data_IF_537602728483
#
_entry.id   IF_537602728483
#
_cell.length_a   1.000
_cell.length_b   1.000
_cell.length_c   1.000
_cell.angle_alpha   90.00
_cell.angle_beta   90.00
_cell.angle_gamma   90.00
#
_symmetry.space_group_name_H-M   'P 1'
#
loop_
_entity.id
_entity.type
_entity.pdbx_description
1 polymer ?
#
# COMPACT_ATOMS: atom_id res chain seq x y z
N UNK A 1 7.39 16.72 10.29
CA UNK A 1 6.58 17.88 9.59
C UNK A 1 5.01 17.08 9.16
N UNK A 2 4.93 15.86 8.17
CA UNK A 2 3.35 15.73 7.33
C UNK A 2 2.42 15.23 8.32
N UNK A 3 3.01 14.91 9.99
CA UNK A 3 1.83 14.50 10.57
C UNK A 3 1.43 15.12 11.27
N UNK A 4 2.07 15.93 11.56
CA UNK A 4 1.49 17.22 12.64
C UNK A 4 0.69 17.95 11.48
N UNK A 5 0.76 18.62 10.51
CA UNK A 5 0.39 19.18 9.41
C UNK A 5 -1.30 18.75 9.08
N UNK A 6 -1.24 17.07 8.55
CA UNK A 6 -2.45 16.54 8.86
C UNK A 6 -3.24 16.66 9.76
N UNK A 7 -2.66 16.26 11.16
CA UNK A 7 -3.67 16.38 12.16
C UNK A 7 -3.76 17.72 12.55
N UNK A 8 -3.42 19.34 12.41
CA UNK A 8 -3.27 20.06 12.55
C UNK A 8 -4.95 20.51 11.27
N UNK A 9 -4.80 20.12 9.96
CA UNK A 9 -5.85 20.40 9.14
C UNK A 9 -7.10 19.31 9.41
N UNK A 10 -7.61 18.27 10.28
CA UNK A 10 -8.40 17.81 10.38
C UNK A 10 -8.94 18.17 12.06
N UNK A 11 -8.03 18.86 12.75
CA UNK A 11 -8.80 19.00 14.03
C UNK A 11 -9.08 20.42 14.28
N UNK A 12 -8.72 21.30 13.28
CA UNK A 12 -8.83 22.87 13.17
C UNK A 12 -10.40 22.97 12.63
N UNK A 13 -10.37 22.41 11.87
CA UNK A 13 -12.21 22.69 11.26
C UNK A 13 -13.19 22.07 12.30
N UNK A 14 -12.76 20.66 12.74
CA UNK A 14 -13.47 20.72 14.06
C UNK A 14 -13.54 21.75 15.04
N UNK A 15 -12.89 21.90 15.94
CA UNK A 15 -12.79 22.62 16.75
C UNK A 15 -13.12 24.27 16.41
N UNK A 16 -12.84 24.54 15.10
CA UNK A 16 -13.45 25.96 14.92
C UNK A 16 -15.24 26.27 14.89
N UNK A 17 -15.47 25.12 13.68
CA UNK A 17 -17.10 24.80 13.94
C UNK A 17 -17.87 24.32 15.27
N UNK A 18 -17.27 23.59 15.70
CA UNK A 18 -17.74 23.26 17.50
C UNK A 18 -17.99 24.48 18.06
N UNK A 19 -16.90 25.39 18.16
CA UNK A 19 -16.69 26.84 19.04
C UNK A 19 -18.16 27.70 18.23
N UNK A 20 -18.19 28.02 16.94
CA UNK A 20 -19.51 28.47 16.65
C UNK A 20 -20.51 27.83 16.36
N UNK A 21 -20.91 26.66 16.18
CA UNK A 21 -22.08 26.21 16.70
C UNK A 21 -22.43 26.40 18.15
N UNK A 22 -21.78 26.32 19.35
CA UNK A 22 -21.88 26.51 20.04
C UNK A 22 -22.22 28.24 20.86
N UNK A 23 -21.86 28.98 20.00
CA UNK A 23 -22.25 30.62 20.32
C UNK A 23 -23.92 30.41 19.79
N UNK A 24 -24.18 29.75 18.55
CA UNK A 24 -25.43 29.85 17.98
C UNK A 24 -25.97 28.58 17.70
N UNK A 25 -26.67 28.01 18.51
CA UNK A 25 -27.26 26.85 17.93
C UNK A 25 -28.49 26.90 17.17
N UNK A 26 -29.02 27.81 16.98
CA UNK A 26 -30.02 28.20 16.02
C UNK A 26 -29.83 28.84 14.45
N UNK A 27 -28.62 29.14 14.56
CA UNK A 27 -27.85 29.11 12.95
C UNK A 27 -28.57 28.52 11.91
N UNK A 28 -29.01 28.35 10.79
CA UNK A 28 -28.90 27.82 9.43
C UNK A 28 -28.44 26.88 8.82
N UNK A 29 -26.64 27.18 9.42
CA UNK A 29 -25.84 26.28 8.79
C UNK A 29 -25.30 24.91 9.46
N UNK A 30 -26.35 25.05 10.92
CA UNK A 30 -26.02 23.97 11.94
C UNK A 30 -26.11 22.69 11.16
N UNK A 31 -27.12 22.12 10.55
CA UNK A 31 -26.86 20.95 9.59
C UNK A 31 -25.27 20.59 9.02
N UNK A 32 -25.03 21.48 8.04
CA UNK A 32 -23.80 22.01 7.36
C UNK A 32 -22.52 21.91 8.69
N UNK A 33 -22.48 22.47 9.49
CA UNK A 33 -21.13 22.18 10.55
C UNK A 33 -21.13 20.88 11.23
N UNK A 34 -22.45 20.45 11.24
CA UNK A 34 -22.38 19.21 12.14
C UNK A 34 -21.87 18.04 10.98
N UNK A 35 -22.05 18.14 9.73
CA UNK A 35 -21.22 17.42 8.49
C UNK A 35 -19.96 17.75 8.36
N UNK A 36 -19.89 18.72 8.93
CA UNK A 36 -18.13 19.02 8.29
C UNK A 36 -17.57 18.49 9.58
N UNK A 37 -17.91 18.38 11.24
CA UNK A 37 -17.33 18.00 11.80
C UNK A 37 -17.30 16.57 11.86
N UNK A 38 -18.57 16.03 11.78
CA UNK A 38 -18.18 14.38 11.15
C UNK A 38 -17.46 14.12 10.25
N UNK A 39 -17.31 14.10 9.58
CA UNK A 39 -16.40 14.01 8.65
C UNK A 39 -15.11 14.41 8.17
N UNK A 40 -14.42 15.65 9.07
CA UNK A 40 -12.85 15.99 9.84
C UNK A 40 -13.06 14.72 10.98
N UNK A 41 -13.71 14.57 11.93
CA UNK A 41 -13.94 13.61 12.91
C UNK A 41 -13.22 11.85 12.33
N UNK A 42 -14.10 11.29 11.38
CA UNK A 42 -13.79 10.10 10.43
C UNK A 42 -12.70 10.23 9.80
N UNK A 43 -11.93 11.36 9.01
CA UNK A 43 -10.81 11.68 8.36
C UNK A 43 -9.90 11.27 9.59
N UNK A 44 -9.75 12.12 10.40
CA UNK A 44 -8.47 11.83 11.55
C UNK A 44 -8.65 10.49 12.23
N UNK A 45 -9.90 9.74 12.29
CA UNK A 45 -9.76 8.15 12.67
C UNK A 45 -9.33 7.51 11.96
N UNK A 46 -9.07 7.28 10.29
CA UNK A 46 -8.79 7.09 9.79
C UNK A 46 -7.21 7.11 9.73
N UNK A 47 -6.82 8.45 9.57
CA UNK A 47 -5.46 9.09 9.58
C UNK A 47 -4.46 8.57 10.83
N UNK A 48 -5.36 8.30 12.21
CA UNK A 48 -4.89 7.45 13.16
C UNK A 48 -4.36 6.33 12.98
N UNK A 49 -5.53 5.70 12.42
CA UNK A 49 -5.05 4.20 12.46
C UNK A 49 -4.32 4.09 11.40
N UNK A 50 -4.27 4.86 10.34
CA UNK A 50 -3.26 4.50 9.32
C UNK A 50 -2.00 4.34 9.56
N UNK A 51 -1.68 5.88 10.70
CA UNK A 51 -0.52 5.65 11.37
C UNK A 51 0.06 4.44 12.34
N UNK A 52 -1.13 4.07 12.86
CA UNK A 52 -1.05 2.84 13.85
C UNK A 52 -0.44 1.73 13.06
N UNK A 53 -1.17 1.69 11.73
CA UNK A 53 -0.49 0.46 11.06
C UNK A 53 0.78 0.54 10.82
N UNK A 54 1.25 1.95 10.36
CA UNK A 54 2.59 2.08 10.02
C UNK A 54 3.72 1.79 10.82
N UNK A 55 3.80 2.28 12.39
CA UNK A 55 4.14 2.31 13.37
C UNK A 55 3.97 1.05 14.33
N UNK A 56 3.62 -0.14 14.31
CA UNK A 56 3.05 -0.98 14.95
C UNK A 56 3.42 -2.03 13.76
N UNK A 57 4.03 -2.01 12.97
CA UNK A 57 4.08 -3.49 12.77
C UNK A 57 4.57 -4.43 13.12
N UNK A 58 3.75 -5.85 13.39
CA UNK A 58 4.17 -6.87 14.45
C UNK A 58 5.41 -7.58 14.10
N UNK A 59 5.83 -8.14 15.13
CA UNK A 59 7.27 -9.01 14.69
C UNK A 59 6.82 -10.01 14.11
N UNK A 60 7.67 -9.82 12.75
CA UNK A 60 7.34 -11.05 12.39
C UNK A 60 7.38 -12.62 12.86
N UNK A 61 6.51 -13.67 12.40
CA UNK A 61 6.67 -14.58 13.11
C UNK A 61 7.19 -15.47 11.93
N UNK A 62 8.43 -16.04 11.55
CA UNK A 62 9.10 -16.34 10.38
C UNK A 62 8.89 -17.82 10.68
N UNK A 63 7.84 -18.60 8.92
CA UNK A 63 8.28 -19.95 9.16
C UNK A 63 8.64 -20.33 7.42
N UNK A 64 9.28 -21.15 7.49
CA UNK A 64 9.15 -22.15 5.99
C UNK A 64 8.09 -22.49 5.23
N UNK A 65 8.24 -21.95 4.27
CA UNK A 65 6.64 -22.33 3.16
C UNK A 65 7.08 -21.91 1.48
N UNK A 66 5.82 -22.90 1.03
CA UNK A 66 6.58 -22.90 -0.31
C UNK A 66 5.95 -21.34 -1.09
N UNK A 67 6.66 -20.82 -1.98
CA UNK A 67 6.32 -19.49 -2.77
C UNK A 67 5.08 -19.68 -3.26
N UNK A 68 4.77 -20.70 -4.01
CA UNK A 68 3.87 -21.10 -5.04
C UNK A 68 2.32 -21.41 -4.17
N UNK A 69 2.49 -21.80 -3.01
CA UNK A 69 1.50 -21.70 -1.91
C UNK A 69 1.28 -20.34 -1.64
N UNK A 70 1.86 -19.55 -1.07
CA UNK A 70 1.75 -18.28 -0.79
C UNK A 70 1.32 -17.22 -2.20
N UNK A 71 1.12 -17.75 -3.46
CA UNK A 71 0.91 -16.81 -4.63
C UNK A 71 -0.38 -17.38 -4.63
N UNK A 72 -0.82 -18.74 -4.50
CA UNK A 72 -2.06 -18.91 -4.82
C UNK A 72 -3.42 -18.14 -3.77
N UNK A 73 -2.61 -18.72 -2.54
CA UNK A 73 -3.43 -17.69 -2.11
C UNK A 73 -3.92 -16.17 -2.14
N UNK A 74 -2.70 -15.31 -2.68
CA UNK A 74 -2.90 -14.08 -3.22
C UNK A 74 -3.31 -13.55 -4.13
N UNK A 75 -3.70 -14.75 -5.17
CA UNK A 75 -4.34 -14.80 -6.40
C UNK A 75 -6.03 -15.26 -6.08
N UNK A 76 -6.30 -15.85 -4.78
CA UNK A 76 -7.60 -16.28 -4.15
C UNK A 76 -7.81 -14.96 -3.72
N UNK A 77 -7.38 -14.12 -3.04
CA UNK A 77 -7.44 -12.99 -1.99
C UNK A 77 -7.77 -11.74 -3.19
N UNK A 78 -7.18 -11.99 -4.69
CA UNK A 78 -7.10 -10.57 -4.62
C UNK A 78 -7.76 -10.85 -6.17
N UNK A 79 -8.67 -11.82 -6.49
CA UNK A 79 -9.53 -12.35 -7.61
C UNK A 79 -9.93 -11.65 -8.16
N UNK A 80 -11.15 -11.01 -7.30
CA UNK A 80 -12.85 -10.35 -6.89
C UNK A 80 -11.49 -8.66 -7.73
N UNK A 81 -10.49 -8.14 -7.10
CA UNK A 81 -10.97 -6.89 -7.62
C UNK A 81 -10.06 -6.98 -9.27
N UNK A 82 -9.51 -8.03 -9.68
CA UNK A 82 -8.33 -8.84 -10.88
C UNK A 82 -9.73 -8.58 -12.10
N UNK A 83 -10.64 -9.66 -11.64
CA UNK A 83 -11.97 -9.76 -12.53
C UNK A 83 -12.83 -8.29 -12.71
N UNK A 84 -12.56 -7.67 -11.20
CA UNK A 84 -13.61 -6.13 -11.48
C UNK A 84 -13.15 -5.49 -12.79
N UNK A 85 -11.30 -5.58 -12.53
CA UNK A 85 -10.71 -4.44 -13.48
C UNK A 85 -10.80 -4.82 -15.20
N UNK A 86 -11.18 -6.20 -14.98
CA UNK A 86 -10.96 -7.07 -16.40
C UNK A 86 -8.98 -7.30 -16.95
N UNK A 87 -8.32 -7.72 -15.86
CA UNK A 87 -6.76 -7.03 -15.74
C UNK A 87 -6.75 -8.75 -15.80
N UNK A 88 -5.65 -9.52 -16.54
CA UNK A 88 -4.91 -10.60 -16.19
C UNK A 88 -3.77 -10.46 -15.38
N UNK A 89 -4.06 -12.01 -14.65
CA UNK A 89 -3.15 -11.98 -13.59
C UNK A 89 -2.02 -13.29 -13.82
N UNK A 90 -0.96 -13.26 -13.71
CA UNK A 90 0.24 -14.45 -13.96
C UNK A 90 0.89 -14.71 -13.14
N UNK A 91 1.59 -15.59 -12.17
CA UNK A 91 2.37 -16.06 -12.13
C UNK A 91 3.62 -17.16 -12.52
N UNK A 92 5.10 -16.96 -12.28
CA UNK A 92 5.85 -17.82 -12.83
C UNK A 92 6.78 -18.10 -11.93
N UNK A 93 7.57 -19.43 -11.17
CA UNK A 93 8.63 -19.63 -10.98
C UNK A 93 9.55 -20.18 -11.61
N UNK A 94 10.62 -18.81 -11.83
CA UNK A 94 12.10 -19.52 -12.90
C UNK A 94 12.50 -20.33 -12.11
N UNK A 95 12.72 -20.77 -10.88
CA UNK A 95 13.49 -21.18 -10.34
C UNK A 95 12.75 -22.46 -9.55
N UNK A 96 12.57 -23.78 -9.47
CA UNK A 96 11.77 -24.81 -8.96
C UNK A 96 11.66 -24.65 -7.60
N UNK A 97 10.61 -24.67 -6.76
CA UNK A 97 10.38 -25.25 -5.52
C UNK A 97 11.04 -23.80 -4.10
N UNK A 98 10.85 -22.90 -4.88
CA UNK A 98 11.58 -21.67 -3.94
C UNK A 98 10.78 -22.14 -2.82
N UNK A 99 11.52 -22.29 -1.15
CA UNK A 99 11.20 -22.38 -0.06
C UNK A 99 11.66 -20.98 0.51
N UNK A 100 10.77 -19.99 0.67
CA UNK A 100 11.12 -18.61 1.58
C UNK A 100 10.41 -18.50 3.10
N UNK A 101 11.76 -17.94 3.96
CA UNK A 101 11.93 -18.37 5.09
C UNK A 101 11.00 -16.84 6.14
N UNK A 102 10.17 -16.15 6.24
CA UNK A 102 9.45 -15.22 6.00
C UNK A 102 7.99 -15.63 7.12
N UNK A 103 7.76 -14.02 7.42
CA UNK A 103 6.05 -14.17 8.06
C UNK A 103 4.94 -14.06 6.85
N UNK A 104 4.54 -15.06 6.42
CA UNK A 104 3.74 -15.55 5.72
C UNK A 104 2.82 -14.42 5.07
N UNK A 105 2.09 -14.08 6.14
CA UNK A 105 0.62 -12.94 6.52
C UNK A 105 1.45 -11.17 5.94
N UNK A 106 2.87 -11.26 6.34
CA UNK A 106 3.22 -10.24 6.24
C UNK A 106 3.66 -9.65 4.39
N UNK A 107 4.30 -11.25 4.27
CA UNK A 107 4.55 -11.32 2.97
C UNK A 107 3.57 -10.88 1.86
N UNK A 108 2.49 -12.09 2.09
CA UNK A 108 0.81 -11.64 1.45
C UNK A 108 0.58 -9.93 1.36
N UNK A 109 0.84 -9.47 2.39
CA UNK A 109 -0.07 -7.82 2.52
C UNK A 109 1.13 -7.28 1.95
N UNK A 110 2.43 -7.68 0.98
CA UNK A 110 3.13 -6.87 0.38
C UNK A 110 2.49 -7.15 -0.76
N UNK A 111 2.57 -8.48 -0.86
CA UNK A 111 2.33 -8.30 -2.81
C UNK A 111 1.03 -8.14 -3.11
N UNK A 112 -0.05 -8.14 -2.09
CA UNK A 112 -1.25 -7.88 -2.65
C UNK A 112 -1.52 -6.13 -2.38
N UNK A 113 -0.73 -5.17 -1.87
CA UNK A 113 -0.24 -3.86 -1.47
C UNK A 113 0.29 -3.79 -3.40
N UNK A 114 1.12 -4.35 -3.81
CA UNK A 114 1.98 -4.16 -5.09
C UNK A 114 0.42 -4.47 -6.25
N UNK A 115 -0.43 -5.36 -6.21
CA UNK A 115 -1.20 -5.98 -7.15
C UNK A 115 -2.35 -4.70 -6.89
N UNK A 116 -2.81 -4.28 -5.40
CA UNK A 116 -3.89 -3.23 -5.82
C UNK A 116 -3.41 -1.34 -6.26
N UNK A 117 -2.02 -1.36 -5.97
CA UNK A 117 -1.28 -0.35 -6.74
C UNK A 117 -1.38 -0.62 -8.33
N UNK A 118 -1.21 -1.98 -8.71
CA UNK A 118 -1.08 -1.72 -10.73
C UNK A 118 -2.79 -1.74 -11.00
N UNK A 119 -3.82 -2.48 -10.01
CA UNK A 119 -5.12 -2.16 -10.34
C UNK A 119 -5.50 -0.65 -10.67
N UNK A 120 -5.59 0.18 -9.53
CA UNK A 120 -5.35 1.79 -9.00
C UNK A 120 -4.65 2.41 -10.55
N UNK A 121 -3.58 1.79 -10.94
CA UNK A 121 -2.90 2.74 -12.13
C UNK A 121 -3.53 1.93 -13.70
N UNK A 122 -5.01 1.31 -13.46
CA UNK A 122 -5.17 0.72 -14.63
C UNK A 122 -4.64 -0.27 -15.38
N UNK A 123 -4.06 -1.21 -14.50
CA UNK A 123 -3.48 -2.24 -15.30
C UNK A 123 -3.70 -3.22 -15.84
N UNK A 124 -3.74 -3.80 -17.17
CA UNK A 124 -4.93 -4.82 -17.62
C UNK A 124 -4.20 -5.95 -17.60
N UNK A 125 -2.73 -6.15 -17.53
CA UNK A 125 -1.77 -7.13 -16.92
C UNK A 125 -0.82 -7.17 -16.28
N UNK A 126 -0.87 -7.92 -15.15
CA UNK A 126 -0.11 -7.71 -14.07
C UNK A 126 0.89 -9.27 -14.06
N UNK A 127 2.10 -9.23 -14.05
CA UNK A 127 2.58 -10.49 -13.89
C UNK A 127 3.79 -10.36 -13.04
N UNK A 128 3.81 -11.78 -12.10
CA UNK A 128 5.14 -11.93 -10.98
C UNK A 128 5.52 -13.10 -11.56
N UNK A 129 7.05 -12.74 -11.34
CA UNK A 129 8.26 -13.63 -11.39
C UNK A 129 9.15 -13.89 -10.77
N UNK A 130 9.47 -15.16 -9.84
CA UNK A 130 10.17 -15.24 -9.06
C UNK A 130 11.50 -16.52 -9.07
N UNK A 131 12.44 -16.15 -8.91
CA UNK A 131 13.95 -17.21 -8.71
C UNK A 131 14.80 -16.80 -7.51
N UNK A 132 15.47 -17.25 -7.51
CA UNK A 132 16.50 -17.53 -6.96
C UNK A 132 17.93 -16.75 -7.50
N UNK A 133 18.46 -16.08 -7.35
CA UNK A 133 19.74 -15.55 -7.94
C UNK A 133 21.25 -15.81 -7.82
N UNK A 134 22.48 -15.85 -8.39
CA UNK A 134 23.52 -16.15 -8.30
C UNK A 134 23.91 -15.83 -6.45
N UNK A 135 23.46 -15.31 -5.99
CA UNK A 135 23.61 -15.09 -4.07
C UNK A 135 22.65 -15.62 -3.45
N UNK A 136 22.04 -16.95 -3.99
CA UNK A 136 21.32 -17.21 -3.08
C UNK A 136 20.00 -16.49 -2.42
N UNK A 137 20.10 -15.10 -3.04
CA UNK A 137 18.42 -14.58 -2.65
C UNK A 137 17.09 -15.15 -3.39
N UNK A 138 16.30 -14.81 -2.96
CA UNK A 138 15.05 -14.90 -3.33
C UNK A 138 14.44 -13.50 -4.03
N UNK A 139 14.31 -13.90 -5.36
CA UNK A 139 14.09 -12.12 -5.84
C UNK A 139 12.63 -12.58 -6.56
N UNK A 140 11.52 -11.37 -6.46
CA UNK A 140 10.53 -11.30 -6.76
C UNK A 140 9.83 -10.29 -7.80
N UNK A 141 9.87 -10.22 -8.69
CA UNK A 141 9.79 -8.90 -9.36
C UNK A 141 7.95 -8.72 -9.72
N UNK A 142 7.44 -7.83 -9.25
CA UNK A 142 6.01 -7.58 -9.88
C UNK A 142 6.16 -6.46 -10.87
N UNK A 143 5.07 -7.13 -11.93
CA UNK A 143 5.60 -6.52 -13.41
C UNK A 143 3.99 -5.89 -13.25
N UNK A 144 3.77 -4.57 -14.01
CA UNK A 144 2.33 -4.61 -14.45
C UNK A 144 2.67 -3.21 -15.65
N UNK A 145 1.27 -3.13 -16.75
CA UNK A 145 1.44 -2.71 -17.92
C UNK A 145 0.74 -0.82 -17.71
N UNK A 146 0.17 -0.77 -16.29
CA UNK A 146 -0.54 0.10 -16.07
C UNK A 146 0.40 1.72 -15.75
N UNK A 147 -0.53 2.95 -15.50
CA UNK A 147 -0.15 4.23 -15.78
C UNK A 147 1.56 4.20 -15.45
N UNK A 148 2.46 4.83 -16.16
CA UNK A 148 3.72 5.04 -15.10
C UNK A 148 3.40 6.01 -13.54
N UNK A 149 4.71 5.68 -12.89
CA UNK A 149 4.80 6.92 -12.11
C UNK A 149 5.75 7.88 -12.33
N UNK A 150 4.77 9.01 -12.62
CA UNK A 150 5.84 10.02 -12.68
C UNK A 150 7.30 10.21 -12.03
N UNK A 151 8.35 10.84 -12.73
CA UNK A 151 9.84 11.09 -12.45
C UNK A 151 9.70 11.27 -11.21
N UNK A 152 9.15 12.91 -10.76
CA UNK A 152 9.04 13.15 -9.85
C UNK A 152 8.96 12.73 -8.38
N UNK A 153 7.70 11.64 -8.61
CA UNK A 153 7.33 10.78 -7.79
C UNK A 153 7.85 9.53 -7.55
N UNK A 154 8.69 9.37 -7.84
CA UNK A 154 9.32 7.74 -8.53
C UNK A 154 10.11 7.77 -6.79
N UNK A 155 11.20 8.99 -6.47
CA UNK A 155 11.73 9.18 -5.61
C UNK A 155 10.62 9.17 -3.98
N UNK A 156 9.63 9.41 -4.59
CA UNK A 156 9.01 9.80 -2.98
C UNK A 156 7.94 8.71 -2.52
N UNK A 157 7.61 7.44 -3.33
CA UNK A 157 6.57 6.53 -3.20
C UNK A 157 6.34 5.72 -2.11
N UNK A 158 7.80 6.05 -1.16
CA UNK A 158 8.09 5.40 -0.13
C UNK A 158 8.32 5.93 1.23
N UNK A 159 7.96 6.84 0.53
CA UNK A 159 7.65 7.94 1.99
C UNK A 159 6.40 7.90 2.72
N UNK A 160 6.28 8.03 3.80
CA UNK A 160 4.89 7.75 4.05
C UNK A 160 4.24 9.03 3.98
N UNK A 161 2.86 8.73 3.69
CA UNK A 161 1.39 9.61 3.58
C UNK A 161 2.10 10.82 2.18
N UNK A 162 2.34 9.87 1.31
CA UNK A 162 2.84 10.39 0.15
C UNK A 162 1.54 9.50 -1.37
N UNK A 163 1.34 10.65 -1.81
CA UNK A 163 -0.04 9.65 -2.51
C UNK A 163 -0.33 10.96 -3.45
N UNK A 164 -0.32 10.42 -4.98
CA UNK A 164 -0.35 11.18 -5.96
C UNK A 164 -2.08 10.67 -6.34
N UNK A 165 -2.97 10.00 -5.87
CA UNK A 165 -4.32 9.63 -5.52
C UNK A 165 -5.51 9.80 -4.75
N UNK A 166 -6.38 10.65 -5.04
CA UNK A 166 -7.34 11.09 -4.55
C UNK A 166 -7.91 10.68 -2.89
N UNK A 167 -7.86 9.47 -3.52
CA UNK A 167 -8.53 8.48 -1.98
C UNK A 167 -7.39 7.23 -1.54
N UNK A 168 -6.03 7.47 -2.06
CA UNK A 168 -4.78 6.74 -1.34
C UNK A 168 -4.39 7.22 -0.18
N UNK A 169 -4.01 6.13 1.15
CA UNK A 169 -3.84 6.40 2.19
C UNK A 169 -2.40 7.26 2.44
N UNK A 170 -1.48 6.85 0.96
CA UNK A 170 0.08 6.71 0.79
C UNK A 170 0.87 6.07 1.85
N UNK A 171 0.39 5.16 2.55
CA UNK A 171 1.30 3.62 3.15
C UNK A 171 1.70 2.60 2.55
N UNK A 172 1.06 2.27 1.91
CA UNK A 172 0.52 1.05 1.11
C UNK A 172 2.28 1.00 1.03
N UNK A 173 3.06 1.48 -0.01
CA UNK A 173 4.66 1.01 0.00
C UNK A 173 5.55 1.76 0.71
N UNK A 174 5.33 2.63 2.02
CA UNK A 174 6.17 2.93 2.51
C UNK A 174 5.70 1.50 3.95
N UNK A 175 4.64 0.77 4.18
CA UNK A 175 4.11 0.19 5.11
C UNK A 175 5.00 -1.43 4.30
N UNK A 176 5.06 -1.85 2.86
CA UNK A 176 5.52 -2.83 2.10
C UNK A 176 7.28 -2.25 2.70
N UNK A 177 7.87 -1.63 2.58
CA UNK A 177 9.47 -1.48 2.36
C UNK A 177 9.69 -1.71 4.09
N UNK A 178 9.05 -1.31 5.06
CA UNK A 178 9.20 -1.60 6.47
C UNK A 178 8.88 -3.33 6.79
N UNK A 179 7.61 -3.47 6.33
CA UNK A 179 8.17 -5.32 6.03
C UNK A 179 9.37 -5.24 5.98
N UNK A 180 9.33 -5.34 4.43
CA UNK A 180 10.25 -6.00 3.87
C UNK A 180 12.12 -5.94 4.63
N UNK A 181 11.73 -4.72 5.44
CA UNK A 181 13.45 -4.60 6.50
C UNK A 181 13.39 -5.10 7.02
N UNK A 182 11.89 -5.91 7.97
CA UNK A 182 11.71 -6.46 9.44
C UNK A 182 12.30 -7.91 8.49
N UNK A 183 12.25 -8.34 7.57
CA UNK A 183 12.47 -9.42 7.04
C UNK A 183 13.83 -9.77 6.65
N UNK A 184 14.68 -8.56 6.40
CA UNK A 184 16.07 -8.56 6.17
C UNK A 184 16.23 -8.10 4.85
N UNK A 185 14.93 -8.07 4.35
CA UNK A 185 14.83 -7.74 2.47
C UNK A 185 14.80 -6.51 2.25
N UNK A 186 14.17 -6.01 0.81
CA UNK A 186 14.43 -4.85 0.48
C UNK A 186 12.87 -4.99 -0.60
N UNK A 187 12.24 -3.64 -0.72
CA UNK A 187 11.44 -3.44 -2.24
C UNK A 187 12.15 -2.43 -2.81
N UNK A 188 12.26 -2.32 -4.25
CA UNK A 188 12.64 -1.59 -4.72
C UNK A 188 11.95 -1.20 -5.82
N UNK A 189 11.63 -0.12 -6.55
CA UNK A 189 11.22 0.41 -7.97
C UNK A 189 12.44 -0.05 -9.06
N UNK A 190 12.25 -0.68 -9.87
CA UNK A 190 13.09 -0.69 -10.71
C UNK A 190 13.10 -0.04 -11.90
N UNK A 191 11.40 0.45 -12.53
CA UNK A 191 11.63 0.79 -13.65
C UNK A 191 9.96 1.59 -13.35
N UNK A 192 9.62 2.39 -13.72
CA UNK A 192 8.21 2.50 -14.07
C UNK A 192 8.26 3.69 -15.81
N UNK A 193 7.55 3.25 -16.90
CA UNK A 193 7.72 3.85 -17.78
C UNK A 193 6.77 3.92 -18.70
N UNK A 194 6.89 3.79 -19.96
CA UNK A 194 5.54 3.47 -20.88
C UNK A 194 5.52 1.97 -21.03
N UNK A 195 6.35 1.16 -20.79
CA UNK A 195 6.49 -0.35 -20.79
C UNK A 195 6.19 -1.10 -19.67
N UNK A 196 5.69 -0.12 -18.46
CA UNK A 196 5.11 -0.99 -17.51
C UNK A 196 5.70 -0.66 -16.37
N UNK A 197 5.13 -0.73 -14.72
CA UNK A 197 6.05 -0.37 -13.79
C UNK A 197 6.68 -1.88 -13.32
N UNK A 198 7.61 -2.34 -12.52
CA UNK A 198 8.52 -3.60 -12.09
C UNK A 198 8.96 -3.01 -10.55
N UNK A 199 8.46 -3.83 -9.54
CA UNK A 199 9.08 -3.42 -8.24
C UNK A 199 9.89 -4.97 -7.63
N UNK A 200 10.65 -4.85 -7.47
CA UNK A 200 11.99 -6.09 -6.95
C UNK A 200 11.65 -6.07 -5.55
N UNK A 201 10.93 -7.30 -4.96
CA UNK A 201 11.03 -7.29 -3.59
C UNK A 201 12.66 -8.77 -4.03
N UNK A 202 13.52 -8.52 -2.30
CA UNK A 202 14.70 -9.50 -2.52
C UNK A 202 14.55 -9.74 -0.66
N UNK A 203 14.53 -11.23 -0.83
CA UNK A 203 15.00 -12.01 0.60
C UNK A 203 16.45 -12.58 0.54
N UNK A 204 17.02 -11.95 1.82
CA UNK A 204 18.57 -12.81 1.66
C UNK A 204 18.42 -13.91 2.61
#
# INVERSE_FOLDING_TARGET
RVLTHEIMNTITPIASLSETLSKDPTSPDLVMGLQTISTSSKDLIKFVNTYRSLTRVATPVRKPFYLRELMERVEQLTKQQIDAAGARYQYTELTDDILLYADEGQISQVIVNLISNALQAEATQITITAKIDDADAVVIDVCNNGHPISPDSQEQIFIPFFTTKPEGSGIGLSLSRQIMRLHNGSIRLVRSDEKGTIFTLVFR
#
